data_IF_833590049103
#
_entry.id   IF_833590049103
#
_cell.length_a   1.000
_cell.length_b   1.000
_cell.length_c   1.000
_cell.angle_alpha   90.00
_cell.angle_beta   90.00
_cell.angle_gamma   90.00
#
_symmetry.space_group_name_H-M   'P 1'
#
loop_
_entity.id
_entity.type
_entity.pdbx_description
1 polymer ?
#
# COMPACT_ATOMS: atom_id res chain seq x y z
N UNK A 1 4.22 -3.77 -12.83
CA UNK A 1 3.45 -3.52 -11.83
C UNK A 1 2.73 -2.29 -11.59
N UNK A 2 1.94 -1.85 -10.94
CA UNK A 2 0.94 -0.73 -10.71
C UNK A 2 1.46 -0.64 -8.83
N UNK A 3 1.63 0.90 -8.59
CA UNK A 3 1.88 1.28 -7.35
C UNK A 3 1.33 2.69 -6.96
N UNK A 4 0.40 2.53 -5.63
CA UNK A 4 -0.48 3.66 -5.33
C UNK A 4 0.72 3.68 -3.66
N UNK A 5 0.84 5.23 -3.46
CA UNK A 5 1.64 5.29 -2.26
C UNK A 5 0.50 6.76 -1.62
N UNK A 6 0.62 6.40 -0.04
CA UNK A 6 0.19 6.85 1.23
C UNK A 6 0.68 7.03 2.25
N UNK A 7 0.98 7.94 2.80
CA UNK A 7 1.59 8.39 4.26
C UNK A 7 0.80 8.10 5.14
N UNK A 8 0.57 7.64 6.22
CA UNK A 8 -0.46 6.85 7.54
C UNK A 8 0.80 7.81 8.74
N UNK A 9 -0.17 7.81 10.09
CA UNK A 9 0.16 7.69 11.28
C UNK A 9 0.02 6.22 11.67
N UNK A 10 0.95 5.75 12.31
CA UNK A 10 0.98 4.44 12.66
C UNK A 10 0.65 4.14 14.01
N UNK A 11 -0.25 3.96 14.64
CA UNK A 11 -0.86 4.55 16.27
C UNK A 11 0.47 3.88 17.37
N UNK A 12 0.64 2.72 16.62
CA UNK A 12 1.26 1.56 18.28
C UNK A 12 2.93 2.17 18.59
N UNK A 13 3.37 2.96 17.19
CA UNK A 13 5.00 3.12 17.16
C UNK A 13 5.10 4.40 17.24
N UNK A 14 3.83 5.29 16.93
CA UNK A 14 3.63 6.95 16.65
C UNK A 14 4.94 7.51 16.04
N UNK A 15 5.15 6.91 15.13
CA UNK A 15 5.51 7.55 13.64
C UNK A 15 4.83 7.71 12.09
N UNK A 16 5.20 7.99 11.39
CA UNK A 16 4.76 8.23 9.98
C UNK A 16 5.22 6.35 9.48
N UNK A 17 4.19 6.21 8.73
CA UNK A 17 4.55 4.96 7.65
C UNK A 17 4.38 5.48 6.06
N UNK A 18 5.10 4.64 5.28
CA UNK A 18 4.27 5.02 3.75
C UNK A 18 3.76 3.58 3.41
N UNK A 19 2.95 3.48 2.39
CA UNK A 19 2.13 2.49 2.55
C UNK A 19 2.25 2.32 1.19
N UNK A 20 2.55 1.30 0.35
CA UNK A 20 3.18 1.06 -0.98
C UNK A 20 2.04 -0.38 -1.48
N UNK A 21 0.72 0.25 -1.94
CA UNK A 21 -0.23 -0.55 -2.52
C UNK A 21 -0.10 -1.02 -4.05
N UNK A 22 -0.23 -2.24 -4.62
CA UNK A 22 0.24 -2.30 -6.04
C UNK A 22 -0.71 -3.30 -6.90
N UNK A 23 -0.85 -3.48 -7.84
CA UNK A 23 -1.46 -5.29 -8.28
C UNK A 23 0.13 -5.20 -9.64
N UNK A 24 0.70 -6.33 -9.50
CA UNK A 24 1.75 -6.89 -10.43
C UNK A 24 1.03 -7.80 -11.73
N UNK A 25 1.31 -6.90 -12.80
CA UNK A 25 0.50 -7.51 -13.87
C UNK A 25 1.07 -9.17 -14.65
N UNK A 26 2.47 -9.18 -14.87
CA UNK A 26 3.08 -10.34 -14.95
C UNK A 26 2.97 -11.62 -13.97
N UNK A 27 2.73 -11.74 -12.74
CA UNK A 27 2.26 -12.12 -11.75
C UNK A 27 0.95 -12.56 -11.14
N UNK A 28 -0.13 -11.59 -11.58
CA UNK A 28 -1.28 -11.22 -11.26
C UNK A 28 -1.43 -11.72 -10.10
N UNK A 29 -0.75 -10.46 -9.40
CA UNK A 29 -1.65 -10.46 -7.47
C UNK A 29 -1.35 -9.07 -7.12
N UNK A 30 -2.17 -9.07 -6.09
CA UNK A 30 -1.45 -7.67 -5.33
C UNK A 30 -0.55 -8.23 -4.58
N UNK A 31 -0.05 -6.62 -4.20
CA UNK A 31 1.16 -6.27 -3.14
C UNK A 31 1.14 -5.47 -1.89
N UNK A 32 1.61 -5.09 -1.56
CA UNK A 32 1.89 -4.34 -0.21
C UNK A 32 2.83 -4.27 0.20
N UNK A 33 3.31 -3.19 0.90
CA UNK A 33 4.46 -3.18 1.96
C UNK A 33 4.43 -1.76 2.36
N UNK A 34 5.07 -1.62 3.94
CA UNK A 34 4.98 -0.43 4.83
C UNK A 34 5.97 -0.63 5.53
N UNK A 35 6.86 0.93 5.26
CA UNK A 35 8.18 1.20 5.90
C UNK A 35 8.05 2.02 6.95
N UNK A 36 8.90 2.67 7.55
CA UNK A 36 9.09 3.89 8.54
C UNK A 36 9.65 4.48 7.74
N UNK A 37 8.92 5.82 7.71
CA UNK A 37 9.18 7.33 6.96
C UNK A 37 10.60 8.05 8.25
N UNK A 38 10.54 7.70 9.42
CA UNK A 38 11.51 8.46 10.35
C UNK A 38 12.44 7.48 10.17
N UNK A 39 12.49 6.06 9.79
CA UNK A 39 14.27 4.78 10.21
C UNK A 39 15.07 5.79 8.93
N UNK A 40 16.17 6.21 9.81
CA UNK A 40 17.27 6.02 8.73
C UNK A 40 17.05 5.17 7.66
N UNK A 41 17.24 3.66 7.59
CA UNK A 41 17.25 2.98 6.81
C UNK A 41 15.68 2.53 5.71
N UNK A 42 14.81 3.03 6.15
CA UNK A 42 13.64 3.12 5.87
C UNK A 42 12.99 1.30 6.11
N UNK A 43 13.64 1.17 7.40
CA UNK A 43 12.84 0.05 7.97
C UNK A 43 11.57 -0.61 7.77
N UNK A 44 11.82 -2.04 7.32
CA UNK A 44 10.48 -2.67 6.35
C UNK A 44 9.80 -2.58 7.89
N UNK A 45 8.15 -2.39 7.96
CA UNK A 45 7.27 -2.90 8.84
C UNK A 45 6.25 -4.05 8.71
N UNK A 46 6.18 -4.03 6.93
CA UNK A 46 5.43 -5.31 6.65
C UNK A 46 5.76 -5.23 4.97
N UNK A 47 5.80 -6.37 4.65
CA UNK A 47 6.36 -6.82 3.07
C UNK A 47 5.05 -8.24 2.96
N UNK A 48 4.22 -8.18 2.04
CA UNK A 48 3.50 -9.46 1.97
C UNK A 48 4.62 -10.64 1.22
N UNK A 49 5.82 -10.26 1.13
CA UNK A 49 6.75 -11.47 0.64
C UNK A 49 7.42 -12.18 1.89
N UNK A 50 7.17 -11.33 3.21
CA UNK A 50 7.71 -12.03 4.62
C UNK A 50 6.70 -12.38 5.27
N UNK A 51 5.12 -12.04 4.92
CA UNK A 51 3.99 -12.45 5.56
C UNK A 51 3.22 -14.13 4.91
N UNK A 52 3.77 -15.10 5.59
CA UNK A 52 3.46 -16.79 5.65
C UNK A 52 2.04 -16.64 5.15
N UNK A 53 1.25 -15.91 5.22
CA UNK A 53 -0.42 -15.89 4.87
C UNK A 53 -1.09 -15.25 4.01
N UNK A 54 0.03 -14.09 3.54
CA UNK A 54 0.15 -13.60 1.94
C UNK A 54 0.07 -14.47 0.98
N UNK A 55 1.07 -14.79 0.48
CA UNK A 55 1.52 -15.66 -0.39
C UNK A 55 1.37 -14.81 -2.02
N UNK A 56 0.62 -15.26 -2.81
CA UNK A 56 0.19 -14.61 -4.02
C UNK A 56 -1.36 -13.70 -4.31
N UNK A 57 -1.57 -12.90 -3.31
CA UNK A 57 -3.09 -12.43 -2.90
C UNK A 57 -3.92 -11.98 -4.01
N UNK A 58 -4.78 -12.65 -4.39
CA UNK A 58 -5.85 -12.39 -5.69
C UNK A 58 -6.84 -11.45 -4.81
N UNK A 59 -7.01 -11.07 -3.71
CA UNK A 59 -7.56 -9.79 -3.22
C UNK A 59 -6.89 -8.87 -2.53
N UNK A 60 -7.82 -7.63 -1.69
CA UNK A 60 -7.47 -6.81 -1.31
C UNK A 60 -7.58 -6.88 0.12
N UNK A 61 -8.14 -8.16 0.50
CA UNK A 61 -9.12 -8.34 1.87
C UNK A 61 -7.92 -9.08 3.15
N UNK A 62 -6.60 -9.54 2.68
CA UNK A 62 -5.40 -9.97 3.55
C UNK A 62 -4.61 -8.53 4.16
N UNK A 63 -4.42 -7.49 2.94
CA UNK A 63 -4.28 -6.14 3.48
C UNK A 63 -4.93 -5.41 4.70
N UNK A 64 -6.04 -5.22 4.02
CA UNK A 64 -7.00 -4.49 4.62
C UNK A 64 -6.95 -4.86 6.40
N UNK A 65 -6.78 -6.71 6.52
CA UNK A 65 -6.64 -7.31 7.81
C UNK A 65 -5.72 -6.70 8.73
N UNK A 66 -4.26 -6.92 7.75
CA UNK A 66 -2.92 -6.18 8.20
C UNK A 66 -2.77 -4.87 8.61
N UNK A 67 -3.60 -3.92 7.79
CA UNK A 67 -3.61 -2.54 8.53
C UNK A 67 -4.29 -2.53 9.76
N UNK A 68 -5.73 -2.94 9.72
CA UNK A 68 -7.00 -3.29 10.74
C UNK A 68 -5.98 -3.37 11.98
N UNK A 69 -5.40 -5.06 12.45
CA UNK A 69 -4.46 -5.23 12.89
C UNK A 69 -3.56 -4.23 13.21
N UNK A 70 -2.66 -2.85 12.51
CA UNK A 70 -2.22 -2.43 12.97
C UNK A 70 -2.71 -0.54 13.79
N UNK A 71 -3.91 -1.03 13.68
CA UNK A 71 -5.05 -0.23 14.10
C UNK A 71 -5.03 1.26 13.01
N UNK A 72 -4.43 0.96 11.49
CA UNK A 72 -4.39 1.93 10.59
C UNK A 72 -5.42 1.34 9.36
N UNK A 73 -6.05 2.57 8.31
CA UNK A 73 -6.60 2.55 7.47
C UNK A 73 -6.56 2.83 6.22
N UNK A 74 -6.71 2.50 4.82
CA UNK A 74 -6.40 3.51 4.29
C UNK A 74 -7.81 3.54 3.49
N UNK A 75 -7.56 4.96 2.53
CA UNK A 75 -8.81 5.54 1.92
C UNK A 75 -9.36 4.24 0.91
N UNK A 76 -11.10 4.27 0.84
CA UNK A 76 -11.50 3.71 -0.07
C UNK A 76 -11.21 3.74 -1.33
N UNK A 77 -10.89 5.21 -1.69
CA UNK A 77 -10.46 5.97 -2.60
C UNK A 77 -9.54 5.15 -3.49
N UNK A 78 -8.21 4.72 -2.57
CA UNK A 78 -6.63 4.06 -3.04
C UNK A 78 -7.03 2.67 -3.23
N UNK A 79 -8.01 2.25 -1.91
CA UNK A 79 -8.36 0.59 -2.66
C UNK A 79 -8.81 0.27 -3.92
N UNK A 80 -10.32 1.45 -4.31
CA UNK A 80 -10.86 1.12 -5.65
C UNK A 80 -9.48 1.58 -6.86
N UNK A 81 -8.28 2.82 -6.58
CA UNK A 81 -7.78 2.82 -7.57
C UNK A 81 -6.99 1.45 -7.76
N UNK A 82 -6.28 0.53 -6.94
CA UNK A 82 -5.95 -0.38 -7.16
C UNK A 82 -6.39 -1.63 -7.54
N UNK A 83 -7.86 -1.89 -7.28
CA UNK A 83 -8.68 -2.82 -7.77
C UNK A 83 -8.72 -2.48 -9.49
N UNK A 84 -8.89 -1.30 -10.01
CA UNK A 84 -9.24 -0.59 -11.16
C UNK A 84 -8.02 -1.13 -12.29
N UNK A 85 -6.70 -0.80 -11.12
CA UNK A 85 -5.42 -0.94 -12.09
C UNK A 85 -5.53 -2.31 -12.56
N UNK A 86 -6.01 -3.65 -11.86
CA UNK A 86 -5.95 -4.91 -11.77
C UNK A 86 -7.31 -5.23 -12.85
N UNK A 87 -8.68 -4.44 -13.22
CA UNK A 87 -9.43 -4.67 -13.88
C UNK A 87 -9.18 -4.20 -15.84
N UNK A 88 -8.59 -3.26 -15.14
CA UNK A 88 -7.59 -2.77 -16.63
C UNK A 88 -5.94 -3.28 -17.09
N UNK A 89 -5.73 -4.43 -16.27
CA UNK A 89 -4.35 -4.74 -16.46
C UNK A 89 -3.40 -4.35 -16.27
N UNK A 90 -3.04 -3.18 -15.91
CA UNK A 90 -2.54 -1.78 -16.09
C UNK A 90 -0.73 -2.03 -15.54
N UNK A 91 0.02 -1.27 -16.10
CA UNK A 91 1.03 -1.41 -15.88
C UNK A 91 1.82 -0.32 -16.00
N UNK A 92 3.25 -0.27 -15.06
CA UNK A 92 3.94 1.23 -14.83
C UNK A 92 3.41 2.32 -14.74
N UNK A 93 2.28 2.32 -13.99
CA UNK A 93 1.54 3.55 -13.49
C UNK A 93 1.84 3.86 -11.91
N UNK A 94 2.34 4.70 -11.53
CA UNK A 94 2.43 5.37 -10.33
C UNK A 94 1.63 6.79 -10.02
N UNK A 95 1.15 6.69 -8.48
CA UNK A 95 0.60 7.20 -7.94
C UNK A 95 0.00 7.43 -6.26
N UNK A 96 0.48 8.68 -5.84
CA UNK A 96 0.95 9.06 -4.64
C UNK A 96 -0.77 9.96 -4.15
N UNK A 97 -0.81 9.78 -2.63
CA UNK A 97 -2.65 10.22 -2.05
C UNK A 97 -1.70 10.92 -0.82
N UNK A 98 -2.83 11.85 -0.52
CA UNK A 98 -2.51 12.30 0.95
C UNK A 98 -3.43 11.17 2.16
N UNK A 99 -3.82 11.67 3.17
CA UNK A 99 -4.04 10.81 4.46
C UNK A 99 -5.51 10.85 4.07
N UNK A 100 -6.58 11.48 3.21
CA UNK A 100 -7.93 11.50 3.13
C UNK A 100 -8.03 11.06 1.89
N UNK A 101 -6.91 10.61 0.84
CA UNK A 101 -7.29 9.70 -0.06
C UNK A 101 -7.45 10.74 -1.20
N UNK A 102 -6.91 11.91 -1.64
CA UNK A 102 -7.02 12.63 -2.47
C UNK A 102 -5.43 12.11 -2.99
N UNK A 103 -5.62 11.99 -4.51
CA UNK A 103 -4.24 12.04 -5.39
C UNK A 103 -3.33 13.20 -5.23
N UNK A 104 -2.30 13.36 -5.33
CA UNK A 104 -1.75 14.17 -5.40
C UNK A 104 0.11 14.00 -6.01
N UNK A 105 0.59 15.43 -6.95
CA UNK A 105 1.39 15.31 -7.21
C UNK A 105 2.66 15.01 -6.22
N UNK A 106 3.97 13.89 -7.02
CA UNK A 106 4.80 13.06 -6.20
C UNK A 106 5.57 14.13 -5.37
N UNK A 107 5.76 15.77 -5.93
CA UNK A 107 6.82 16.78 -4.98
C UNK A 107 5.70 17.25 -4.04
N UNK A 108 4.63 16.09 -3.87
CA UNK A 108 3.36 16.50 -2.48
C UNK A 108 3.60 16.26 -1.43
N UNK A 109 4.16 14.73 -1.99
CA UNK A 109 3.68 13.66 -1.26
C UNK A 109 5.06 13.40 0.11
#
# INVERSE_FOLDING_TARGET
MTQRFIKLDHPAIGRKVSVMVGYDRPLSYFFMIIEDEESPDDDLVYSNLEDPKAGFPKTLDRYREVLAGMGMTIPETVWAAVLEDQKNNAGNLVAWYDSTGTEISSDDY
#
